data_IF_808750084023
#
_entry.id   IF_808750084023
#
_cell.length_a   1.000
_cell.length_b   1.000
_cell.length_c   1.000
_cell.angle_alpha   90.00
_cell.angle_beta   90.00
_cell.angle_gamma   90.00
#
_symmetry.space_group_name_H-M   'P 1'
#
loop_
_entity.id
_entity.type
_entity.pdbx_description
1 polymer ?
#
# COMPACT_ATOMS: atom_id res chain seq x y z
N UNK A 1 -11.85 -10.13 -6.73
CA UNK A 1 -12.26 -8.73 -6.16
C UNK A 1 -11.94 -8.12 -8.06
N UNK A 2 -12.69 -6.65 -8.08
CA UNK A 2 -12.44 -6.06 -9.32
C UNK A 2 -10.99 -5.68 -9.89
N UNK A 3 -10.00 -5.30 -8.65
CA UNK A 3 -8.94 -5.15 -8.92
C UNK A 3 -8.04 -6.76 -8.94
N UNK A 4 -8.67 -7.44 -8.96
CA UNK A 4 -7.25 -8.94 -8.79
C UNK A 4 -7.51 -9.04 -10.36
N UNK A 5 -8.07 -8.71 -11.26
CA UNK A 5 -7.66 -8.94 -12.92
C UNK A 5 -7.97 -7.63 -13.81
N UNK A 6 -7.12 -7.19 -14.54
CA UNK A 6 -7.63 -6.27 -15.65
C UNK A 6 -7.73 -6.72 -17.06
N UNK A 7 -8.41 -6.55 -18.00
CA UNK A 7 -8.87 -6.70 -18.90
C UNK A 7 -7.72 -5.54 -19.94
N UNK A 8 -7.75 -5.83 -21.54
CA UNK A 8 -7.15 -5.13 -22.33
C UNK A 8 -8.09 -4.28 -23.38
N UNK A 9 -9.39 -5.53 -23.32
CA UNK A 9 -10.84 -5.27 -24.09
C UNK A 9 -10.49 -5.87 -25.37
N UNK A 10 -9.41 -6.42 -25.64
CA UNK A 10 -9.45 -7.28 -26.89
C UNK A 10 -9.62 -8.76 -26.72
N UNK A 11 -9.19 -9.23 -25.75
CA UNK A 11 -9.87 -10.86 -25.29
C UNK A 11 -8.01 -11.51 -23.93
N UNK A 12 -7.01 -9.93 -23.84
CA UNK A 12 -6.11 -10.56 -23.20
C UNK A 12 -6.77 -10.24 -21.40
N UNK A 13 -6.51 -11.19 -20.42
CA UNK A 13 -7.15 -10.88 -19.11
C UNK A 13 -5.53 -11.15 -18.28
N UNK A 14 -5.21 -10.39 -17.35
CA UNK A 14 -4.22 -10.13 -16.94
C UNK A 14 -4.70 -10.57 -15.00
N UNK A 15 -3.83 -11.48 -14.61
CA UNK A 15 -4.40 -11.75 -12.87
C UNK A 15 -3.00 -11.56 -12.48
N UNK A 16 -2.95 -11.59 -10.75
CA UNK A 16 -1.50 -11.49 -10.00
C UNK A 16 -1.66 -13.19 -10.27
N UNK A 17 -0.25 -13.99 -9.48
CA UNK A 17 0.05 -14.95 -9.11
C UNK A 17 -0.80 -15.27 -8.03
N UNK A 18 -0.89 -14.60 -7.06
CA UNK A 18 -2.00 -14.36 -5.78
C UNK A 18 -3.25 -15.11 -6.17
N UNK A 19 -4.12 -14.19 -7.21
CA UNK A 19 -4.96 -14.78 -7.67
C UNK A 19 -5.16 -16.07 -7.86
N UNK A 20 -3.95 -16.59 -8.99
CA UNK A 20 -4.12 -18.15 -9.43
C UNK A 20 -4.16 -19.18 -8.07
N UNK A 21 -2.68 -18.42 -7.16
CA UNK A 21 -2.57 -19.79 -5.84
C UNK A 21 -3.88 -19.29 -5.21
N UNK A 22 -4.79 -18.64 -4.57
CA UNK A 22 -6.28 -18.74 -4.00
C UNK A 22 -7.05 -19.51 -4.26
N UNK A 23 -7.05 -19.12 -5.93
CA UNK A 23 -8.09 -20.43 -6.40
C UNK A 23 -7.48 -21.85 -7.01
N UNK A 24 -6.38 -22.37 -5.61
CA UNK A 24 -5.89 -23.65 -6.08
C UNK A 24 -5.22 -24.04 -6.94
N UNK A 25 -4.40 -22.85 -7.67
CA UNK A 25 -3.29 -23.46 -8.46
C UNK A 25 -3.05 -23.62 -9.83
N UNK A 26 -5.22 -23.85 -10.15
CA UNK A 26 -4.99 -24.36 -11.36
C UNK A 26 -5.04 -23.73 -12.55
N UNK A 27 -4.29 -23.09 -13.27
CA UNK A 27 -3.99 -22.62 -14.25
C UNK A 27 -5.02 -22.40 -15.29
N UNK A 28 -5.46 -24.10 -15.54
CA UNK A 28 -6.03 -24.27 -17.28
C UNK A 28 -7.56 -24.05 -16.30
N UNK A 29 -8.29 -24.00 -15.16
CA UNK A 29 -9.58 -23.93 -14.79
C UNK A 29 -9.47 -22.52 -14.81
N UNK A 30 -8.90 -21.33 -14.03
CA UNK A 30 -8.58 -20.08 -14.33
C UNK A 30 -8.98 -19.37 -15.22
N UNK A 31 -8.24 -19.81 -16.56
CA UNK A 31 -8.99 -19.94 -17.96
C UNK A 31 -9.73 -20.01 -18.29
N UNK A 32 -10.58 -21.24 -17.89
CA UNK A 32 -11.95 -22.07 -18.34
C UNK A 32 -12.95 -20.42 -18.06
N UNK A 33 -12.57 -20.12 -16.54
CA UNK A 33 -13.56 -19.43 -15.79
C UNK A 33 -13.68 -18.10 -16.71
N UNK A 34 -12.34 -17.61 -17.24
CA UNK A 34 -12.21 -16.81 -17.52
C UNK A 34 -13.11 -15.99 -19.03
N UNK A 35 -12.11 -17.42 -19.93
CA UNK A 35 -12.81 -17.47 -21.12
C UNK A 35 -14.11 -17.71 -21.69
N UNK A 36 -15.10 -18.24 -19.89
CA UNK A 36 -16.47 -18.27 -20.03
C UNK A 36 -17.45 -17.43 -19.91
N UNK A 37 -16.81 -16.49 -18.86
CA UNK A 37 -17.64 -14.99 -18.31
C UNK A 37 -17.18 -13.92 -18.69
N UNK A 38 -15.81 -13.79 -19.35
CA UNK A 38 -15.03 -12.58 -20.07
C UNK A 38 -15.11 -13.04 -21.13
N UNK A 39 -15.18 -13.54 -21.87
CA UNK A 39 -14.79 -14.49 -23.36
C UNK A 39 -13.28 -13.98 -23.19
N UNK A 40 -12.38 -14.00 -22.49
CA UNK A 40 -10.83 -14.19 -22.38
C UNK A 40 -10.29 -15.28 -23.64
N UNK A 41 -9.59 -14.58 -24.15
CA UNK A 41 -8.62 -15.51 -25.30
C UNK A 41 -7.12 -16.14 -24.82
N UNK A 42 -6.77 -14.95 -24.20
CA UNK A 42 -5.69 -15.34 -23.31
C UNK A 42 -5.21 -14.71 -21.68
N UNK A 43 -5.02 -15.98 -21.08
CA UNK A 43 -4.80 -15.58 -19.29
C UNK A 43 -2.80 -14.94 -19.67
N UNK A 44 -2.76 -14.00 -18.61
CA UNK A 44 -1.05 -13.47 -18.60
C UNK A 44 -1.09 -13.31 -16.66
N UNK A 45 -0.25 -13.89 -16.33
CA UNK A 45 0.16 -13.69 -14.67
C UNK A 45 0.99 -13.20 -14.26
N UNK A 46 1.41 -11.70 -13.65
CA UNK A 46 1.94 -10.77 -13.33
C UNK A 46 1.95 -11.36 -11.76
N UNK A 47 3.24 -10.43 -11.38
CA UNK A 47 3.28 -10.30 -9.61
C UNK A 47 2.50 -8.85 -9.04
N UNK A 48 2.13 -9.46 -7.69
CA UNK A 48 1.70 -8.92 -7.32
C UNK A 48 2.77 -7.85 -6.24
N UNK A 49 2.59 -6.49 -5.63
CA UNK A 49 3.59 -5.77 -5.11
C UNK A 49 3.67 -6.78 -3.57
N UNK A 50 5.24 -6.96 -3.18
CA UNK A 50 5.24 -7.19 -1.77
C UNK A 50 4.48 -6.53 -0.44
N UNK A 51 4.82 -7.35 0.31
CA UNK A 51 4.14 -7.30 1.62
C UNK A 51 2.85 -7.15 1.93
N UNK A 52 2.75 -6.91 3.28
CA UNK A 52 1.12 -7.41 3.64
C UNK A 52 -0.10 -5.94 3.34
N UNK A 53 -0.03 -6.49 2.02
CA UNK A 53 -0.97 -5.38 1.17
C UNK A 53 -2.01 -5.98 -0.07
N UNK A 54 -3.08 -5.51 -0.18
CA UNK A 54 -3.69 -5.92 -1.33
C UNK A 54 -3.12 -5.78 -2.40
N UNK A 55 -3.13 -7.37 -3.01
CA UNK A 55 -2.26 -8.04 -4.06
C UNK A 55 -3.26 -7.24 -5.45
N UNK A 56 -3.79 -6.53 -5.67
CA UNK A 56 -4.55 -6.45 -6.78
C UNK A 56 -3.24 -5.94 -8.17
N UNK A 57 -3.67 -5.96 -9.62
CA UNK A 57 -2.92 -5.05 -10.15
C UNK A 57 -3.48 -4.30 -10.99
N UNK A 58 -4.22 -3.87 -10.33
CA UNK A 58 -4.42 -2.36 -10.77
C UNK A 58 -3.97 -1.14 -10.26
N UNK A 59 -3.05 -1.45 -9.39
CA UNK A 59 -1.87 -0.38 -8.23
C UNK A 59 -0.68 -0.66 -9.37
N UNK A 60 -0.36 -1.22 -10.44
CA UNK A 60 0.62 -1.50 -10.69
C UNK A 60 0.54 -1.59 -12.40
N UNK A 61 -0.54 -2.09 -13.01
CA UNK A 61 -0.92 -1.61 -14.69
C UNK A 61 -2.07 -1.10 -15.01
N UNK A 62 -2.34 -0.64 -15.87
CA UNK A 62 -3.22 -0.10 -16.43
C UNK A 62 -3.29 0.69 -18.14
N UNK A 63 -4.14 0.01 -18.60
CA UNK A 63 -4.51 -0.07 -20.20
C UNK A 63 -5.05 1.40 -20.03
N UNK A 64 -4.63 2.14 -20.84
CA UNK A 64 -5.21 3.90 -21.09
C UNK A 64 -6.43 4.20 -22.59
N UNK A 65 -5.42 2.94 -23.43
CA UNK A 65 -6.23 2.97 -24.33
C UNK A 65 -5.70 0.89 -25.06
N UNK A 66 -5.89 1.20 -25.94
CA UNK A 66 -5.51 -0.28 -26.84
C UNK A 66 -3.97 -0.83 -27.17
N UNK A 67 -3.35 0.42 -27.09
CA UNK A 67 -1.84 0.43 -27.68
C UNK A 67 -0.92 0.72 -26.13
N UNK A 68 -1.68 1.83 -25.28
CA UNK A 68 -0.82 1.93 -24.10
C UNK A 68 -0.96 1.35 -22.83
N UNK A 69 -0.12 1.00 -22.54
CA UNK A 69 0.03 0.50 -20.99
C UNK A 69 0.88 1.55 -19.88
N UNK A 70 0.10 2.00 -18.99
CA UNK A 70 1.12 2.58 -18.06
C UNK A 70 1.38 1.49 -17.02
N UNK A 71 2.91 1.60 -16.83
CA UNK A 71 3.54 0.87 -15.61
C UNK A 71 4.41 2.26 -14.10
N UNK A 72 4.50 1.57 -13.27
CA UNK A 72 4.91 2.25 -12.36
C UNK A 72 6.48 2.72 -12.29
N UNK A 73 6.39 3.84 -12.04
CA UNK A 73 8.18 4.17 -12.03
C UNK A 73 8.55 4.38 -10.45
N UNK A 74 8.93 3.41 -10.02
CA UNK A 74 8.90 3.49 -8.46
C UNK A 74 10.18 4.52 -8.19
N UNK A 75 9.60 5.30 -7.45
CA UNK A 75 10.57 6.28 -6.31
C UNK A 75 11.11 5.62 -5.14
N UNK A 76 12.55 6.22 -5.19
CA UNK A 76 13.46 5.31 -3.94
C UNK A 76 13.10 6.82 -3.04
N UNK A 77 12.97 6.24 -1.10
CA UNK A 77 13.01 7.23 -0.66
C UNK A 77 14.06 7.75 -0.39
N UNK A 78 14.29 9.16 -0.11
CA UNK A 78 15.51 10.15 0.17
C UNK A 78 15.35 9.32 1.63
N UNK A 79 15.62 9.23 2.40
CA UNK A 79 15.70 7.91 3.95
C UNK A 79 15.82 6.98 3.62
N UNK A 80 16.94 6.84 4.80
CA UNK A 80 17.67 5.27 4.96
C UNK A 80 16.62 4.45 5.35
N UNK A 81 16.70 3.25 4.93
CA UNK A 81 15.89 2.29 5.63
C UNK A 81 16.36 1.94 6.86
N UNK A 82 15.10 2.25 7.79
CA UNK A 82 15.42 1.52 9.64
C UNK A 82 15.34 0.46 9.93
N UNK A 83 15.15 -0.34 9.04
CA UNK A 83 15.51 -1.89 9.43
C UNK A 83 15.49 -2.73 8.17
N UNK A 84 16.28 -4.30 8.47
CA UNK A 84 16.05 -4.98 7.05
C UNK A 84 14.83 -5.40 6.43
N UNK A 85 13.86 -5.09 7.10
CA UNK A 85 12.47 -5.30 6.63
C UNK A 85 11.91 -4.66 5.39
N UNK A 86 12.00 -2.95 6.05
CA UNK A 86 11.85 -2.08 5.16
C UNK A 86 12.80 -1.75 3.70
N UNK A 87 13.96 -2.49 3.80
CA UNK A 87 15.01 -2.60 2.51
C UNK A 87 14.57 -3.95 1.93
N UNK A 88 14.27 -4.47 2.73
CA UNK A 88 13.35 -5.95 1.84
C UNK A 88 12.40 -5.46 0.64
N UNK A 89 11.51 -5.23 1.41
CA UNK A 89 10.32 -4.38 1.26
C UNK A 89 10.53 -3.49 -0.56
N UNK A 90 11.19 -2.98 -0.08
CA UNK A 90 11.45 -1.39 -1.26
C UNK A 90 11.98 -2.51 -2.50
N UNK A 91 13.24 -3.53 -2.22
CA UNK A 91 14.00 -3.89 -3.39
C UNK A 91 13.17 -4.92 -3.78
N UNK A 92 11.78 -5.55 -3.23
CA UNK A 92 11.21 -6.87 -3.50
C UNK A 92 10.12 -5.96 -4.56
N UNK A 93 9.49 -4.40 -4.71
CA UNK A 93 8.95 -3.62 -5.10
C UNK A 93 9.34 -3.76 -6.39
N UNK A 94 10.67 -2.93 -6.51
CA UNK A 94 11.28 -2.82 -7.17
C UNK A 94 11.60 -4.05 -8.48
N UNK A 95 12.23 -5.25 -7.61
CA UNK A 95 11.80 -6.88 -8.43
C UNK A 95 10.82 -7.09 -9.22
N UNK A 96 9.42 -7.03 -8.86
CA UNK A 96 8.18 -6.93 -8.99
C UNK A 96 8.17 -5.78 -9.78
N UNK A 97 8.18 -5.02 -10.31
CA UNK A 97 7.55 -4.00 -10.91
C UNK A 97 8.50 -4.07 -12.86
N UNK A 98 9.95 -4.29 -12.31
CA UNK A 98 11.17 -4.86 -12.83
C UNK A 98 10.62 -6.08 -14.12
N UNK A 99 10.49 -7.17 -13.37
CA UNK A 99 9.58 -8.33 -14.11
C UNK A 99 8.54 -8.33 -14.54
N UNK A 100 7.69 -7.43 -13.92
CA UNK A 100 6.07 -7.20 -14.79
C UNK A 100 6.37 -6.43 -16.04
N UNK A 101 7.33 -5.30 -16.31
CA UNK A 101 7.84 -4.69 -17.45
C UNK A 101 8.58 -5.50 -18.12
N UNK A 102 9.16 -6.03 -17.78
CA UNK A 102 10.18 -7.35 -18.98
C UNK A 102 8.75 -7.97 -19.47
N UNK A 103 8.11 -8.67 -18.45
CA UNK A 103 7.25 -9.65 -19.22
C UNK A 103 6.22 -9.28 -20.07
N UNK A 104 5.59 -7.97 -19.97
CA UNK A 104 4.69 -7.01 -20.56
C UNK A 104 5.51 -6.91 -22.11
N UNK A 105 6.36 -6.10 -21.68
CA UNK A 105 7.66 -5.98 -23.28
C UNK A 105 8.03 -6.92 -24.26
N UNK A 106 8.14 -8.01 -23.50
CA UNK A 106 7.79 -9.18 -24.07
C UNK A 106 6.88 -9.65 -25.02
N UNK A 107 5.57 -9.28 -24.30
CA UNK A 107 4.46 -10.17 -24.33
C UNK A 107 3.68 -9.11 -26.13
N UNK A 108 4.01 -7.87 -25.29
CA UNK A 108 3.14 -7.02 -26.15
C UNK A 108 3.97 -5.68 -26.64
N UNK A 109 5.10 -6.32 -27.79
CA UNK A 109 6.29 -5.68 -28.05
C UNK A 109 5.63 -4.07 -29.19
N UNK A 110 4.92 -3.70 -29.58
CA UNK A 110 4.43 -3.47 -30.01
C UNK A 110 3.17 -1.81 -29.75
N UNK A 111 3.18 -2.47 -28.01
CA UNK A 111 2.51 -1.55 -27.26
C UNK A 111 3.39 0.04 -26.76
N UNK A 112 3.12 0.51 -26.96
CA UNK A 112 3.41 2.13 -26.01
C UNK A 112 3.62 1.83 -24.36
N UNK A 113 4.55 2.01 -24.22
CA UNK A 113 4.72 2.05 -22.31
C UNK A 113 5.33 3.60 -22.09
N UNK A 114 4.36 3.68 -20.80
CA UNK A 114 4.55 5.15 -20.59
C UNK A 114 4.55 4.51 -18.57
N UNK A 115 5.06 5.73 -18.16
CA UNK A 115 5.96 5.67 -17.17
C UNK A 115 5.16 6.33 -16.04
N UNK A 116 4.68 5.99 -14.84
CA UNK A 116 3.94 6.87 -14.31
C UNK A 116 4.14 7.01 -12.44
N UNK A 117 4.76 7.76 -12.03
CA UNK A 117 5.53 8.05 -10.48
C UNK A 117 4.69 7.39 -10.08
N UNK A 118 5.40 6.53 -9.14
CA UNK A 118 5.30 5.35 -7.90
C UNK A 118 6.11 5.99 -6.77
N UNK A 119 5.26 6.65 -5.87
CA UNK A 119 6.13 7.62 -4.39
C UNK A 119 6.07 6.33 -3.54
N UNK A 120 7.66 6.54 -2.97
CA UNK A 120 8.52 5.34 -2.03
C UNK A 120 7.25 4.67 -1.04
N UNK A 121 7.18 3.49 -0.81
CA UNK A 121 6.72 3.19 0.81
C UNK A 121 6.62 3.75 1.47
N UNK A 122 4.90 4.41 2.21
CA UNK A 122 4.94 4.59 3.34
C UNK A 122 5.47 4.01 4.75
N UNK A 123 6.08 4.19 5.41
CA UNK A 123 6.83 3.10 6.48
C UNK A 123 6.90 4.27 7.46
N UNK A 124 6.58 3.16 8.84
CA UNK A 124 6.79 4.06 9.99
C UNK A 124 7.94 4.73 10.37
N UNK A 125 8.05 5.58 10.97
CA UNK A 125 9.54 6.28 11.11
C UNK A 125 10.01 5.62 12.62
N UNK A 126 11.33 5.67 13.28
CA UNK A 126 11.67 4.85 14.34
C UNK A 126 11.08 5.45 15.61
N UNK A 127 10.90 7.02 16.07
CA UNK A 127 10.26 7.08 16.80
C UNK A 127 8.93 6.37 17.30
N UNK A 128 7.68 6.16 15.86
CA UNK A 128 6.49 6.00 16.15
C UNK A 128 6.81 4.17 16.22
N UNK A 129 7.68 3.74 15.73
CA UNK A 129 7.86 2.30 15.87
C UNK A 129 8.47 2.15 17.49
N UNK A 130 8.99 2.71 18.24
CA UNK A 130 9.58 3.12 19.67
C UNK A 130 8.18 3.36 20.34
N UNK A 131 7.13 4.63 20.20
CA UNK A 131 5.96 4.77 20.74
C UNK A 131 4.95 3.67 20.84
N UNK A 132 5.04 2.79 19.42
CA UNK A 132 3.70 1.39 19.50
C UNK A 132 4.59 0.27 20.71
N UNK A 133 5.82 -0.19 20.62
CA UNK A 133 6.67 -0.97 21.21
C UNK A 133 6.59 -0.40 22.75
N UNK A 134 6.15 1.05 23.08
CA UNK A 134 6.05 1.77 24.65
C UNK A 134 4.57 0.92 24.90
N UNK A 135 3.86 1.47 24.12
CA UNK A 135 2.17 1.25 24.43
C UNK A 135 1.28 -0.47 24.81
N UNK A 136 2.35 -0.99 23.87
CA UNK A 136 2.40 -2.44 23.34
C UNK A 136 2.80 -3.12 24.98
N UNK A 137 3.82 -3.07 25.85
CA UNK A 137 4.95 -2.94 26.49
C UNK A 137 3.69 -2.72 28.04
N UNK A 138 3.39 -1.18 27.79
CA UNK A 138 2.21 -0.79 29.20
C UNK A 138 1.21 -1.45 29.16
N UNK A 139 0.35 -1.67 27.95
CA UNK A 139 -0.62 -2.87 28.01
C UNK A 139 -0.15 -4.48 28.59
N UNK A 140 0.54 -4.85 28.21
CA UNK A 140 0.79 -6.02 28.59
C UNK A 140 1.23 -6.03 29.96
N UNK A 141 1.84 -4.88 30.69
CA UNK A 141 2.30 -4.93 32.27
C UNK A 141 1.11 -4.73 33.16
N UNK A 142 0.23 -4.08 32.48
CA UNK A 142 -1.14 -3.59 32.98
C UNK A 142 -2.18 -4.41 32.87
N UNK A 143 -2.35 -5.51 32.16
CA UNK A 143 -3.35 -7.01 32.20
C UNK A 143 -2.82 -7.95 33.19
N UNK A 144 -1.22 -7.78 32.99
CA UNK A 144 -0.05 -8.86 33.90
C UNK A 144 -0.43 -8.85 35.48
N UNK A 145 0.06 -7.35 35.62
CA UNK A 145 -0.25 -6.70 37.04
C UNK A 145 -2.04 -6.51 37.44
N UNK A 146 -3.07 -6.74 36.72
CA UNK A 146 -4.39 -6.37 37.35
C UNK A 146 -5.32 -5.21 37.33
N UNK A 147 -3.66 -4.15 36.85
CA UNK A 147 -4.52 -2.99 36.68
C UNK A 147 -5.44 -2.46 35.89
N UNK A 148 -5.81 -2.84 34.84
CA UNK A 148 -6.58 -3.37 34.08
C UNK A 148 -7.19 -4.34 33.56
N UNK A 149 -8.01 -4.14 33.24
CA UNK A 149 -8.96 -6.06 32.29
C UNK A 149 -9.11 -5.53 30.73
N UNK A 150 -8.82 -7.20 30.31
CA UNK A 150 -8.80 -7.10 29.23
C UNK A 150 -10.02 -6.25 28.38
N UNK A 151 -11.47 -6.32 28.47
CA UNK A 151 -12.07 -6.33 28.11
C UNK A 151 -11.90 -4.21 27.49
N UNK A 152 -11.96 -3.40 29.32
CA UNK A 152 -11.35 -2.03 29.39
C UNK A 152 -10.49 -2.06 28.26
N UNK A 153 -9.34 -2.66 28.13
CA UNK A 153 -7.84 -1.97 27.57
C UNK A 153 -7.66 -1.82 26.36
N UNK A 154 -9.03 -2.78 25.53
CA UNK A 154 -9.12 -2.27 23.73
C UNK A 154 -9.90 -1.01 23.62
N UNK A 155 -10.55 -0.77 24.81
CA UNK A 155 -11.62 0.77 24.95
C UNK A 155 -10.87 1.90 25.18
N UNK A 156 -9.79 1.89 25.79
CA UNK A 156 -9.43 3.00 26.24
C UNK A 156 -8.76 4.10 25.26
N UNK A 157 -8.78 5.45 25.67
CA UNK A 157 -8.51 6.90 24.41
C UNK A 157 -6.99 6.82 24.81
N UNK A 158 -6.86 8.07 24.04
CA UNK A 158 -5.34 8.36 23.70
C UNK A 158 -5.08 8.85 25.47
N UNK A 159 -6.06 9.96 26.09
CA UNK A 159 -5.57 10.05 27.51
C UNK A 159 -5.65 9.02 28.75
N UNK A 160 -6.53 8.54 28.02
CA UNK A 160 -6.44 7.47 29.88
C UNK A 160 -5.28 6.41 28.97
N UNK A 161 -4.47 6.21 27.91
CA UNK A 161 -3.26 5.71 27.54
C UNK A 161 -2.39 6.44 28.37
N UNK A 162 -2.03 7.42 28.20
CA UNK A 162 -1.13 8.32 28.96
C UNK A 162 -1.29 8.25 30.92
N UNK A 163 -2.34 7.89 31.03
CA UNK A 163 -2.39 7.88 32.24
C UNK A 163 -2.27 6.27 33.09
N UNK A 164 -2.40 5.80 32.30
CA UNK A 164 -2.42 4.21 32.17
C UNK A 164 -0.80 4.00 32.32
N UNK A 165 0.30 4.75 31.72
CA UNK A 165 1.46 4.58 31.53
C UNK A 165 2.16 4.84 32.71
N UNK A 166 1.97 6.21 33.15
CA UNK A 166 1.88 6.87 34.81
C UNK A 166 1.59 5.94 35.71
N UNK A 167 0.90 5.07 35.99
CA UNK A 167 -0.27 4.19 36.82
C UNK A 167 0.85 2.55 36.71
N UNK A 168 1.31 2.33 35.47
CA UNK A 168 2.41 1.30 35.25
C UNK A 168 3.55 1.53 35.77
N UNK A 169 4.02 2.68 34.95
CA UNK A 169 5.60 3.42 35.86
C UNK A 169 6.06 3.64 37.11
N UNK A 170 4.68 4.02 37.75
CA UNK A 170 4.28 3.63 39.34
C UNK A 170 4.70 2.16 39.87
N UNK A 171 4.27 1.37 39.08
CA UNK A 171 3.68 0.25 39.38
C UNK A 171 5.33 -0.61 39.24
N UNK A 172 6.15 -0.67 37.72
CA UNK A 172 7.70 -0.79 37.97
C UNK A 172 8.69 -0.40 39.03
N UNK A 173 8.33 1.33 39.19
CA UNK A 173 9.00 1.80 39.96
C UNK A 173 9.35 0.68 41.65
N UNK A 174 8.26 0.01 41.76
CA UNK A 174 8.37 -0.38 43.17
C UNK A 174 9.33 -1.59 43.00
N UNK A 175 9.99 -2.37 41.50
CA UNK A 175 10.39 -3.33 41.60
C UNK A 175 12.03 -2.92 41.06
N UNK A 176 11.83 -1.58 40.36
CA UNK A 176 13.08 -1.06 39.92
C UNK A 176 13.00 0.52 39.66
N UNK A 177 13.54 1.18 40.59
CA UNK A 177 13.69 2.04 41.43
C UNK A 177 14.22 3.66 40.08
N UNK A 178 14.90 2.93 39.09
CA UNK A 178 15.25 3.83 38.15
C UNK A 178 14.79 3.66 36.81
N UNK A 179 13.58 2.71 37.06
CA UNK A 179 12.51 2.34 35.34
C UNK A 179 12.38 3.94 34.62
N UNK A 180 11.93 4.33 33.35
CA UNK A 180 11.62 5.07 32.80
C UNK A 180 11.08 4.68 31.62
N UNK A 181 10.05 5.41 30.99
CA UNK A 181 9.61 5.10 29.78
C UNK A 181 9.57 6.19 28.54
N UNK A 182 10.09 7.63 29.08
CA UNK A 182 10.14 8.54 28.18
C UNK A 182 11.09 9.27 27.28
N UNK A 183 12.38 8.06 27.56
CA UNK A 183 13.60 8.14 26.51
C UNK A 183 13.26 6.77 25.82
N UNK A 184 14.30 6.44 24.59
CA UNK A 184 14.41 5.16 24.22
C UNK A 184 15.32 4.46 25.04
N UNK A 185 16.70 4.98 25.60
CA UNK A 185 17.50 4.53 26.47
C UNK A 185 16.88 3.55 27.66
N UNK A 186 16.13 4.49 28.42
CA UNK A 186 15.22 4.27 29.79
C UNK A 186 14.00 3.22 29.24
N UNK A 187 13.26 3.06 28.77
CA UNK A 187 12.19 2.26 28.17
C UNK A 187 13.07 1.08 27.59
N UNK A 188 14.60 1.24 27.02
CA UNK A 188 15.42 0.15 26.88
C UNK A 188 15.76 -1.05 28.16
N UNK A 189 16.45 0.12 29.11
CA UNK A 189 16.98 -0.48 30.05
C UNK A 189 15.26 -1.30 31.19
N UNK A 190 14.17 -1.01 30.85
CA UNK A 190 13.03 -1.67 31.42
C UNK A 190 12.32 -2.68 30.73
N UNK A 191 12.84 -2.53 29.45
CA UNK A 191 12.50 -3.92 28.40
C UNK A 191 12.99 -5.19 28.78
N UNK A 192 14.55 -4.56 29.01
CA UNK A 192 15.50 -5.98 29.44
C UNK A 192 15.41 -6.18 30.98
N UNK A 193 15.11 -5.68 31.52
CA UNK A 193 14.62 -6.06 33.30
C UNK A 193 13.86 -7.11 33.07
N UNK A 194 12.22 -6.85 32.29
CA UNK A 194 11.35 -7.84 32.30
C UNK A 194 11.76 -8.84 30.85
N UNK A 195 12.86 -9.48 30.58
CA UNK A 195 13.68 -10.74 29.74
C UNK A 195 12.81 -10.11 28.05
N UNK A 196 12.70 -9.12 27.80
CA UNK A 196 12.18 -8.59 26.64
C UNK A 196 13.30 -8.23 25.53
N UNK A 197 13.12 -8.42 24.24
CA UNK A 197 13.96 -7.92 23.24
C UNK A 197 14.40 -6.54 23.67
N UNK A 198 15.66 -6.00 23.52
CA UNK A 198 16.37 -4.73 23.38
C UNK A 198 15.83 -3.93 22.32
N UNK A 199 15.23 -2.44 22.42
CA UNK A 199 14.48 -1.80 21.60
C UNK A 199 15.31 -1.46 19.82
N UNK A 200 16.69 -1.97 19.83
CA UNK A 200 17.13 -2.12 18.74
C UNK A 200 16.54 -3.25 18.25
N UNK A 201 16.70 -4.38 18.83
CA UNK A 201 16.34 -5.54 18.47
C UNK A 201 14.89 -6.02 18.22
N UNK A 202 14.41 -5.38 18.64
CA UNK A 202 12.96 -4.62 18.09
C UNK A 202 12.23 -3.98 17.09
N UNK A 203 13.29 -2.87 16.80
CA UNK A 203 13.09 -2.20 15.75
C UNK A 203 13.57 -2.75 14.46
N UNK A 204 14.52 -3.67 14.53
CA UNK A 204 15.16 -4.19 13.64
C UNK A 204 14.08 -5.35 13.27
N UNK A 205 13.46 -5.88 13.76
CA UNK A 205 12.86 -6.81 13.44
C UNK A 205 11.26 -7.04 13.26
N UNK A 206 10.74 -5.53 13.34
CA UNK A 206 9.37 -4.68 13.25
C UNK A 206 8.74 -4.44 11.81
N UNK A 207 8.36 -5.70 11.65
CA UNK A 207 7.30 -5.33 10.47
C UNK A 207 5.90 -5.11 10.65
N UNK A 208 5.74 -4.01 10.02
CA UNK A 208 4.77 -3.29 9.66
C UNK A 208 3.46 -4.32 9.41
N UNK A 209 2.26 -3.96 10.36
CA UNK A 209 1.11 -4.59 10.30
C UNK A 209 0.19 -4.54 8.69
N UNK A 210 0.53 -3.14 7.95
CA UNK A 210 0.38 -3.48 6.76
C UNK A 210 0.88 -2.27 6.08
N UNK A 211 1.27 -3.18 4.67
CA UNK A 211 2.15 -1.90 3.87
C UNK A 211 1.44 -1.36 2.67
N UNK A 212 2.08 0.13 3.06
CA UNK A 212 0.76 1.11 2.55
C UNK A 212 1.41 1.78 0.96
N UNK A 213 1.32 1.45 -0.54
CA UNK A 213 1.86 1.96 -1.35
C UNK A 213 0.53 2.79 -1.76
N UNK A 214 1.46 3.87 -2.63
CA UNK A 214 0.35 5.33 -3.02
C UNK A 214 1.05 4.74 -4.99
N UNK A 215 -0.19 4.78 -5.62
CA UNK A 215 -0.36 4.26 -6.88
C UNK A 215 -1.28 5.40 -7.54
N UNK A 216 -0.32 6.72 -8.45
CA UNK A 216 -2.12 7.39 -9.02
C UNK A 216 -2.10 6.44 -10.36
N UNK A 217 -1.55 5.13 -10.42
CA UNK A 217 -2.36 3.82 -11.81
C UNK A 217 -4.02 3.56 -11.06
N UNK A 218 -4.14 3.53 -10.00
CA UNK A 218 -5.38 3.16 -9.21
C UNK A 218 -6.43 4.39 -9.42
N UNK A 219 -6.62 4.75 -10.99
CA UNK A 219 -6.99 5.75 -11.14
C UNK A 219 -8.41 5.18 -11.94
N UNK A 220 -9.58 5.88 -12.12
CA UNK A 220 -10.73 5.44 -12.80
C UNK A 220 -10.86 6.65 -14.30
N UNK A 221 -11.13 6.20 -15.08
CA UNK A 221 -11.29 6.93 -16.58
C UNK A 221 -12.74 6.65 -16.89
N UNK A 222 -13.46 7.64 -17.15
CA UNK A 222 -15.45 7.82 -17.05
C UNK A 222 -14.98 8.39 -18.76
N UNK A 223 -16.20 7.92 -19.40
CA UNK A 223 -17.05 7.98 -20.69
C UNK A 223 -18.33 8.61 -20.63
N UNK A 224 -18.63 9.69 -20.72
CA UNK A 224 -20.40 10.25 -20.63
C UNK A 224 -20.79 10.13 -22.07
N UNK A 225 -21.88 9.96 -21.74
CA UNK A 225 -22.42 9.76 -23.36
C UNK A 225 -22.82 10.69 -24.24
N UNK A 226 -22.45 12.13 -23.56
CA UNK A 226 -22.20 13.47 -24.70
C UNK A 226 -20.54 13.18 -25.02
N UNK A 227 -19.58 12.18 -24.94
CA UNK A 227 -18.53 12.09 -25.52
C UNK A 227 -17.09 12.43 -24.28
N UNK A 228 -17.97 13.46 -23.55
CA UNK A 228 -16.50 13.81 -22.20
C UNK A 228 -16.02 12.66 -21.90
N UNK A 229 -14.73 13.02 -21.57
CA UNK A 229 -13.82 12.20 -20.73
C UNK A 229 -13.41 13.04 -19.56
N UNK A 230 -13.27 11.63 -18.52
CA UNK A 230 -12.21 12.56 -17.12
C UNK A 230 -11.58 10.63 -16.72
N UNK A 231 -10.33 11.72 -16.31
CA UNK A 231 -9.51 10.98 -15.02
C UNK A 231 -10.31 11.38 -14.02
N UNK A 232 -10.42 10.41 -12.63
CA UNK A 232 -10.52 10.85 -10.92
C UNK A 232 -9.33 9.97 -10.85
N UNK A 233 -7.93 10.92 -10.09
CA UNK A 233 -7.30 10.22 -10.13
C UNK A 233 -6.43 10.65 -8.79
N UNK A 234 -5.73 9.38 -7.93
CA UNK A 234 -5.88 9.85 -6.56
C UNK A 234 -4.68 10.90 -6.48
N UNK A 235 -4.62 11.68 -5.29
CA UNK A 235 -3.76 13.14 -4.92
C UNK A 235 -3.39 12.80 -3.33
N UNK A 236 -2.13 12.58 -3.21
CA UNK A 236 -1.51 12.49 -2.05
C UNK A 236 -0.87 13.78 -1.06
N UNK A 237 -0.87 13.51 -0.27
CA UNK A 237 -0.48 15.04 0.74
C UNK A 237 0.75 14.46 1.59
N UNK A 238 1.45 15.13 1.72
CA UNK A 238 2.72 14.98 3.44
C UNK A 238 2.98 15.99 3.92
N UNK A 239 2.93 16.00 5.40
CA UNK A 239 3.08 16.88 6.29
C UNK A 239 4.63 17.57 6.27
N UNK A 240 5.58 16.16 5.66
CA UNK A 240 7.28 16.48 5.40
C UNK A 240 7.32 17.80 3.88
N UNK A 241 8.02 19.19 3.99
CA UNK A 241 7.94 19.76 3.25
C UNK A 241 8.73 19.19 2.11
N UNK A 242 9.63 18.05 1.88
CA UNK A 242 10.35 18.27 0.80
C UNK A 242 9.53 16.99 -0.04
N UNK A 243 9.24 16.10 0.60
CA UNK A 243 7.81 14.75 -0.24
C UNK A 243 6.78 15.77 -0.42
N UNK A 244 6.47 16.76 0.26
CA UNK A 244 5.48 17.06 -0.09
C UNK A 244 5.03 18.06 -1.75
N UNK A 245 7.10 18.77 -2.16
CA UNK A 245 7.32 19.24 -2.87
C UNK A 245 7.63 18.37 -4.33
N UNK A 246 8.25 17.01 -3.80
CA UNK A 246 8.39 15.65 -4.87
C UNK A 246 7.17 15.26 -4.94
N UNK A 247 5.84 15.13 -4.09
CA UNK A 247 4.46 14.39 -4.22
C UNK A 247 3.90 15.80 -5.30
N UNK A 248 4.05 17.07 -5.65
CA UNK A 248 3.30 17.90 -6.40
C UNK A 248 3.68 17.65 -7.57
N UNK A 249 5.48 18.06 -7.35
CA UNK A 249 5.87 17.38 -8.82
C UNK A 249 5.65 16.49 -9.69
N UNK A 250 5.48 14.78 -8.71
CA UNK A 250 5.00 13.61 -9.81
C UNK A 250 3.42 14.23 -9.83
N UNK A 251 2.91 14.90 -9.21
CA UNK A 251 1.53 15.07 -9.59
C UNK A 251 1.21 16.06 -11.34
N UNK A 252 2.07 16.88 -10.95
CA UNK A 252 2.51 17.42 -13.02
C UNK A 252 2.63 16.51 -13.50
N UNK A 253 4.02 15.03 -13.55
CA UNK A 253 4.47 14.59 -14.50
C UNK A 253 2.67 13.09 -14.58
N UNK A 254 2.39 12.68 -13.66
CA UNK A 254 0.96 12.34 -13.87
C UNK A 254 0.03 12.88 -14.90
N UNK A 255 -0.69 14.25 -14.73
CA UNK A 255 -0.93 15.02 -15.62
C UNK A 255 -0.30 14.76 -17.16
N UNK A 256 0.78 15.27 -17.27
CA UNK A 256 1.40 15.09 -18.77
C UNK A 256 1.18 13.81 -19.23
N UNK A 257 1.07 12.77 -18.18
CA UNK A 257 1.24 11.38 -18.81
C UNK A 257 -0.07 10.85 -19.02
N UNK A 258 -0.86 11.04 -18.66
CA UNK A 258 -2.45 10.67 -18.89
C UNK A 258 -3.37 11.54 -20.29
N UNK A 259 -2.60 13.22 -20.36
CA UNK A 259 -2.89 14.15 -21.41
C UNK A 259 -2.27 13.36 -23.16
N UNK A 260 -1.18 12.43 -22.98
CA UNK A 260 -0.62 11.88 -24.05
C UNK A 260 -1.39 10.99 -24.90
N UNK A 261 -2.41 10.11 -24.01
CA UNK A 261 -3.31 9.35 -24.96
C UNK A 261 -4.09 10.14 -24.96
N UNK A 262 -4.77 10.88 -23.70
CA UNK A 262 -6.36 11.49 -23.16
C UNK A 262 -6.47 13.14 -23.49
N UNK A 263 -5.24 14.29 -24.93
CA UNK A 263 -5.85 14.93 -24.10
C UNK A 263 -6.48 16.24 -23.56
N UNK A 264 -7.63 15.99 -23.98
CA UNK A 264 -9.05 16.38 -23.93
C UNK A 264 -9.46 16.22 -23.02
N UNK A 265 -9.13 15.03 -22.02
CA UNK A 265 -9.85 14.66 -20.71
C UNK A 265 -9.54 15.81 -19.85
N UNK A 266 -10.89 15.79 -18.98
CA UNK A 266 -9.90 16.64 -17.62
C UNK A 266 -9.79 15.56 -16.47
N UNK A 267 -8.84 16.52 -15.79
CA UNK A 267 -8.37 15.51 -14.83
C UNK A 267 -9.00 15.99 -13.29
N UNK A 268 -9.63 15.13 -12.84
CA UNK A 268 -9.83 15.35 -11.24
C UNK A 268 -9.08 14.78 -10.51
N UNK A 269 -8.34 15.93 -9.77
CA UNK A 269 -7.61 14.86 -8.32
C UNK A 269 -8.62 14.32 -7.23
N UNK A 270 -8.42 13.86 -6.27
CA UNK A 270 -8.91 13.20 -5.37
C UNK A 270 -8.08 12.77 -4.24
N UNK A 271 -8.34 13.70 -3.06
CA UNK A 271 -7.27 13.57 -2.30
C UNK A 271 -7.71 11.80 -1.26
N UNK A 272 -6.80 11.21 -1.44
CA UNK A 272 -6.79 9.71 -0.92
C UNK A 272 -5.88 9.58 0.34
N UNK A 273 -5.87 10.38 1.25
CA UNK A 273 -4.61 9.76 2.36
C UNK A 273 -5.15 9.12 3.34
N UNK A 274 -6.51 9.29 3.80
CA UNK A 274 -7.43 8.18 4.39
C UNK A 274 -7.53 6.99 3.96
N UNK A 275 -7.46 6.78 2.22
CA UNK A 275 -7.84 5.51 1.68
C UNK A 275 -6.59 4.11 1.92
N UNK A 276 -5.31 4.96 2.03
CA UNK A 276 -3.80 4.52 1.90
C UNK A 276 -3.90 3.46 3.15
N UNK A 277 -4.55 3.86 3.76
CA UNK A 277 -4.78 3.16 5.28
C UNK A 277 -5.66 1.87 5.00
N UNK A 278 -6.57 2.07 4.23
CA UNK A 278 -7.67 0.93 3.99
C UNK A 278 -7.09 0.18 2.71
N UNK A 279 -6.27 -0.13 2.24
CA UNK A 279 -5.10 -0.91 1.48
C UNK A 279 -5.76 -0.41 -0.08
N UNK A 280 -6.41 0.39 -0.69
CA UNK A 280 -6.85 0.81 -1.88
C UNK A 280 -7.05 2.23 -1.83
N UNK A 281 -7.78 2.74 -3.40
CA UNK A 281 -7.73 3.92 -3.93
C UNK A 281 -9.48 4.19 -5.11
N UNK A 282 -9.13 4.95 -5.27
CA UNK A 282 -10.27 5.42 -6.04
C UNK A 282 -10.93 4.05 -7.25
N UNK A 283 -9.79 3.19 -7.94
CA UNK A 283 -10.29 2.09 -8.63
C UNK A 283 -10.91 0.98 -7.88
N UNK A 284 -10.27 0.85 -6.79
CA UNK A 284 -10.87 -0.24 -5.71
C UNK A 284 -12.50 -0.12 -5.28
N UNK A 285 -12.50 1.09 -5.33
CA UNK A 285 -14.28 1.58 -4.69
C UNK A 285 -14.86 1.51 -5.75
N UNK A 286 -14.55 1.76 -6.70
CA UNK A 286 -15.73 1.77 -7.95
C UNK A 286 -15.83 0.55 -8.94
N UNK A 287 -17.12 0.97 -9.82
CA UNK A 287 -16.92 -0.58 -10.64
C UNK A 287 -17.61 0.62 -11.93
N UNK A 288 -17.35 0.94 -13.21
CA UNK A 288 -18.08 1.61 -13.77
C UNK A 288 -18.93 0.63 -15.17
N UNK A 289 -19.87 1.10 -15.62
CA UNK A 289 -20.73 0.90 -16.45
C UNK A 289 -20.81 0.72 -17.69
N UNK A 290 -20.18 0.19 -18.66
CA UNK A 290 -20.02 0.17 -19.64
C UNK A 290 -21.56 0.70 -20.30
N UNK A 291 -21.30 2.03 -21.44
CA UNK A 291 -22.78 1.80 -22.25
C UNK A 291 -23.05 0.94 -23.31
N UNK A 292 -24.50 0.23 -22.98
CA UNK A 292 -24.79 -0.68 -24.27
C UNK A 292 -24.50 0.37 -25.16
N UNK A 293 -24.13 -0.68 -26.55
CA UNK A 293 -24.18 -0.06 -27.31
C UNK A 293 -25.91 -0.30 -28.28
N UNK A 294 -26.49 0.89 -28.67
CA UNK A 294 -27.83 -0.28 -29.06
C UNK A 294 -27.85 0.68 -30.41
N UNK A 295 -27.80 -1.08 -30.98
CA UNK A 295 -27.70 -1.11 -32.57
C UNK A 295 -28.81 -0.11 -33.03
#
# INVERSE_FOLDING_TARGET
>A
DGGDFITDGRGNIFVSRQTLVRNGGNRSELEGVFRQYFGAKQMHILEALPGRTVPHLDMIVKFLDQETILLPDFKESAEKAINPYHAELSRGARSVIDKNERYLRKHFPDHKFLKMPMPPILFKGREEIVNQAKQSFVKAVALEKGIVSTEKINRLTDLQLVDLEKTVLTTIRKELPKAGLSTPESLDGVLRYYGQLPLDAFIDRYSEPATRYRSYINSVFLHTKDGRQAFLVPQFTSSDADESTSLKEWEREVESVYRTAWPEAKIHWINCDSMVSDLGFIHCTTLTVPLLKTD
#
